data_IF_041017590581
#
_entry.id   IF_041017590581
#
_cell.length_a   1.000
_cell.length_b   1.000
_cell.length_c   1.000
_cell.angle_alpha   90.00
_cell.angle_beta   90.00
_cell.angle_gamma   90.00
#
_symmetry.space_group_name_H-M   'P 1'
#
loop_
_entity.id
_entity.type
_entity.pdbx_description
1 polymer ?
#
# COMPACT_ATOMS: atom_id res chain seq x y z
N UNK A 1 1.77 11.93 -7.92
CA UNK A 1 1.14 11.94 -9.10
C UNK A 1 2.19 10.99 -9.83
N UNK A 2 2.43 9.40 -10.15
CA UNK A 2 3.85 9.17 -10.52
C UNK A 2 3.09 7.76 -11.86
N UNK A 3 3.88 8.59 -13.31
CA UNK A 3 3.59 8.05 -14.63
C UNK A 3 1.89 7.76 -14.52
N UNK A 4 1.04 9.05 -14.39
CA UNK A 4 -0.04 8.85 -14.59
C UNK A 4 -1.06 8.46 -13.03
N UNK A 5 -0.44 7.66 -12.48
CA UNK A 5 -1.18 7.10 -11.49
C UNK A 5 -1.12 7.78 -10.29
N UNK A 6 -1.84 7.62 -9.20
CA UNK A 6 -2.33 8.56 -7.69
C UNK A 6 -2.22 7.56 -7.04
N UNK A 7 -1.05 7.46 -6.13
CA UNK A 7 -1.29 6.93 -4.93
C UNK A 7 -1.22 7.05 -3.33
N UNK A 8 -2.03 6.86 -2.56
CA UNK A 8 -2.18 7.06 -1.42
C UNK A 8 -0.68 7.07 -0.44
N UNK A 9 -0.83 8.36 -0.09
CA UNK A 9 0.61 8.54 0.95
C UNK A 9 0.88 7.27 1.88
N UNK A 10 1.94 7.02 2.18
CA UNK A 10 2.63 6.10 3.38
C UNK A 10 1.87 6.71 4.23
N UNK A 11 1.21 6.00 5.63
CA UNK A 11 1.14 6.49 6.52
C UNK A 11 2.60 6.39 7.59
N UNK A 12 2.96 7.60 8.05
CA UNK A 12 3.97 7.32 8.74
C UNK A 12 4.05 8.18 10.54
N UNK A 13 4.50 6.75 11.39
CA UNK A 13 4.82 7.89 13.13
C UNK A 13 5.91 7.59 13.22
N UNK A 14 6.65 8.81 13.03
CA UNK A 14 8.34 8.86 13.41
C UNK A 14 9.09 7.90 12.29
N UNK A 15 9.59 7.10 12.74
CA UNK A 15 10.35 6.19 11.52
C UNK A 15 9.77 4.95 11.89
N UNK A 16 8.38 4.93 12.20
CA UNK A 16 7.25 3.53 11.81
C UNK A 16 6.52 3.55 10.74
N UNK A 17 6.02 2.72 9.88
CA UNK A 17 5.37 2.48 8.76
C UNK A 17 4.23 2.31 9.65
N UNK A 18 2.82 2.96 9.41
CA UNK A 18 1.74 2.47 10.35
C UNK A 18 0.60 1.76 9.03
N UNK A 19 0.65 2.69 8.25
CA UNK A 19 -0.17 1.91 6.95
C UNK A 19 0.60 2.54 5.85
N UNK A 20 0.62 1.22 4.61
CA UNK A 20 1.09 1.06 3.46
C UNK A 20 2.18 0.71 3.40
N UNK A 21 2.30 -0.68 4.59
CA UNK A 21 3.54 -1.31 4.41
C UNK A 21 4.06 -2.00 2.70
N UNK A 22 3.11 -2.54 2.18
CA UNK A 22 2.96 -3.13 0.53
C UNK A 22 3.50 -2.10 -0.07
N UNK A 23 3.06 -0.48 -0.32
CA UNK A 23 3.14 0.45 -0.89
C UNK A 23 4.80 0.80 -1.06
N UNK A 24 5.14 1.28 0.56
CA UNK A 24 6.25 1.33 0.49
C UNK A 24 7.54 0.36 0.08
N UNK A 25 7.13 -0.86 0.12
CA UNK A 25 8.02 -2.19 -0.26
C UNK A 25 7.96 -1.70 -1.98
N UNK A 26 6.79 -2.05 -2.13
CA UNK A 26 6.71 -1.65 -3.82
C UNK A 26 7.24 -0.28 -4.73
N UNK A 27 7.37 0.37 -3.73
CA UNK A 27 8.25 1.69 -4.25
C UNK A 27 9.40 1.35 -4.01
N UNK A 28 10.26 0.80 -3.27
CA UNK A 28 11.52 0.70 -3.20
C UNK A 28 11.76 -0.25 -4.69
N UNK A 29 10.63 -1.58 -4.74
CA UNK A 29 11.49 -2.33 -5.83
C UNK A 29 11.07 -1.53 -7.30
N UNK A 30 10.56 -0.77 -7.09
CA UNK A 30 10.17 0.15 -8.56
C UNK A 30 11.02 1.28 -8.49
N UNK A 31 11.85 1.74 -7.89
CA UNK A 31 12.39 3.00 -7.75
C UNK A 31 11.54 4.33 -7.93
N UNK A 32 10.03 4.25 -7.38
CA UNK A 32 9.12 5.35 -7.22
C UNK A 32 9.45 5.78 -6.19
N UNK A 33 8.92 7.43 -5.97
CA UNK A 33 9.08 8.07 -4.69
C UNK A 33 7.44 8.25 -4.34
N UNK A 34 7.24 7.60 -3.11
CA UNK A 34 5.80 8.04 -2.89
C UNK A 34 6.07 8.69 -1.51
N UNK A 35 4.81 9.66 -1.86
CA UNK A 35 4.22 11.14 -0.61
C UNK A 35 4.18 10.10 0.87
N UNK A 36 4.31 10.94 1.73
CA UNK A 36 4.68 10.38 3.12
C UNK A 36 3.56 11.15 4.07
N UNK A 37 2.43 10.73 4.86
CA UNK A 37 1.63 11.50 5.61
C UNK A 37 1.91 11.02 6.83
N UNK A 38 2.01 12.43 8.18
CA UNK A 38 1.73 11.56 9.39
C UNK A 38 0.65 11.45 9.66
N UNK A 39 0.48 10.06 10.59
CA UNK A 39 -0.51 9.36 11.21
C UNK A 39 0.10 9.34 12.77
N UNK A 40 -1.23 9.06 13.92
CA UNK A 40 -0.53 8.34 15.24
C UNK A 40 -0.64 7.15 15.04
N UNK A 41 0.32 7.14 15.91
CA UNK A 41 -0.01 5.76 16.75
C UNK A 41 -1.01 5.42 18.15
N UNK A 42 -1.53 4.11 18.07
CA UNK A 42 -2.20 3.80 19.07
C UNK A 42 -1.43 2.87 20.72
N UNK A 43 -1.71 2.60 21.69
CA UNK A 43 -0.90 1.53 22.04
C UNK A 43 -1.24 0.02 21.96
N UNK A 44 -2.64 -0.20 21.01
CA UNK A 44 -2.44 -1.39 20.15
C UNK A 44 -2.00 -1.61 19.20
N UNK A 45 -0.89 -0.69 19.17
CA UNK A 45 0.17 -0.74 17.73
C UNK A 45 1.32 -1.59 18.02
N UNK A 46 1.66 -2.76 17.62
CA UNK A 46 2.34 -3.23 17.53
C UNK A 46 3.90 -3.29 17.04
N UNK A 47 4.39 -3.39 17.20
CA UNK A 47 5.88 -2.52 16.24
C UNK A 47 6.70 -3.95 16.03
N UNK A 48 7.51 -4.19 14.63
CA UNK A 48 7.70 -5.32 13.89
C UNK A 48 9.15 -4.99 13.20
N UNK A 49 10.23 -5.18 13.54
CA UNK A 49 11.24 -5.20 12.52
C UNK A 49 10.75 -5.75 11.12
N UNK A 50 11.83 -4.94 10.31
CA UNK A 50 11.94 -5.61 8.58
C UNK A 50 12.34 -6.83 8.68
N UNK A 51 13.29 -7.62 9.63
CA UNK A 51 13.78 -8.73 9.57
C UNK A 51 13.23 -9.55 9.44
N UNK A 52 11.91 -9.67 10.43
CA UNK A 52 10.89 -10.25 11.19
C UNK A 52 9.93 -10.54 10.23
N UNK A 53 10.01 -9.78 9.49
CA UNK A 53 8.54 -9.96 7.68
C UNK A 53 8.65 -11.28 7.19
N UNK A 54 8.06 -11.76 6.72
CA UNK A 54 8.02 -12.84 6.06
C UNK A 54 6.85 -12.57 4.80
N UNK A 55 7.53 -12.90 3.35
CA UNK A 55 6.35 -12.73 2.61
C UNK A 55 6.19 -14.11 2.13
N UNK A 56 4.69 -14.59 2.11
CA UNK A 56 3.79 -15.49 1.44
C UNK A 56 2.99 -15.18 0.05
N UNK A 57 3.06 -16.23 -0.38
CA UNK A 57 2.28 -16.67 -2.06
C UNK A 57 1.03 -16.61 -1.18
N UNK A 58 0.34 -16.39 0.38
CA UNK A 58 -1.01 -16.79 0.86
C UNK A 58 -2.11 -15.14 0.49
N UNK A 59 -3.09 -15.24 -0.17
CA UNK A 59 -3.58 -14.06 -0.31
C UNK A 59 -4.37 -14.58 0.54
N UNK A 60 -4.87 -13.64 1.38
CA UNK A 60 -5.59 -13.13 2.18
C UNK A 60 -6.87 -12.33 2.07
N UNK A 61 -6.99 -11.86 1.10
CA UNK A 61 -8.06 -10.76 0.27
C UNK A 61 -8.94 -12.07 -0.52
N UNK A 62 -10.17 -11.94 -0.57
CA UNK A 62 -11.30 -12.93 -1.59
C UNK A 62 -11.00 -12.04 -2.37
N UNK A 63 -11.22 -13.01 -4.00
CA UNK A 63 -11.64 -12.50 -5.05
C UNK A 63 -12.46 -11.33 -5.54
N UNK A 64 -13.33 -11.26 -5.17
CA UNK A 64 -14.59 -10.33 -4.61
C UNK A 64 -13.80 -8.79 -4.49
N UNK A 65 -13.43 -8.55 -3.35
CA UNK A 65 -12.44 -7.79 -2.56
C UNK A 65 -11.57 -7.12 -3.58
N UNK A 66 -10.59 -8.25 -4.06
CA UNK A 66 -9.85 -7.51 -4.75
C UNK A 66 -10.16 -6.97 -6.49
N UNK A 67 -11.22 -7.42 -6.46
CA UNK A 67 -11.93 -7.16 -7.82
C UNK A 67 -12.84 -5.55 -7.44
N UNK A 68 -13.86 -5.55 -6.54
CA UNK A 68 -13.56 -4.08 -6.15
C UNK A 68 -12.69 -3.39 -5.73
N UNK A 69 -11.75 -3.33 -5.63
CA UNK A 69 -10.72 -2.21 -4.85
C UNK A 69 -10.16 -1.55 -5.99
N UNK A 70 -9.22 -3.24 -6.97
CA UNK A 70 -9.05 -2.66 -8.46
C UNK A 70 -10.22 -1.56 -9.48
N UNK A 71 -11.34 -2.09 -9.39
CA UNK A 71 -12.44 -1.25 -9.65
C UNK A 71 -12.71 0.36 -9.22
N UNK A 72 -12.12 0.56 -7.50
CA UNK A 72 -11.94 1.81 -7.41
C UNK A 72 -11.05 2.48 -7.35
N UNK A 73 -9.66 1.88 -7.30
CA UNK A 73 -8.25 2.13 -8.09
C UNK A 73 -8.09 2.85 -9.75
N UNK A 74 -9.29 1.94 -10.17
CA UNK A 74 -9.30 2.37 -11.78
C UNK A 74 -10.20 3.40 -11.56
N UNK A 75 -11.35 3.73 -11.56
CA UNK A 75 -11.97 4.98 -11.08
C UNK A 75 -11.32 6.73 -10.51
N UNK A 76 -10.67 6.18 -9.77
CA UNK A 76 -9.80 7.46 -9.07
C UNK A 76 -8.92 7.39 -10.46
N UNK A 77 -7.86 6.75 -10.81
CA UNK A 77 -6.96 6.76 -11.99
C UNK A 77 -7.18 6.98 -13.27
N UNK A 78 -8.77 6.99 -13.58
CA UNK A 78 -9.35 7.07 -14.96
C UNK A 78 -8.37 6.21 -16.14
N UNK A 79 -8.11 5.21 -15.14
CA UNK A 79 -8.09 3.33 -15.84
C UNK A 79 -9.07 2.89 -16.83
N UNK A 80 -8.77 2.21 -17.74
CA UNK A 80 -9.59 1.09 -17.87
C UNK A 80 -9.31 0.10 -17.05
N UNK A 81 -10.27 -0.95 -16.74
CA UNK A 81 -10.22 -2.04 -16.27
C UNK A 81 -9.49 -3.15 -16.77
N UNK A 82 -8.30 -3.14 -16.27
CA UNK A 82 -7.58 -4.78 -17.13
C UNK A 82 -8.74 -6.39 -16.65
N UNK A 83 -8.95 -6.50 -17.92
CA UNK A 83 -9.67 -7.84 -18.16
C UNK A 83 -8.75 -9.03 -18.13
N UNK A 84 -8.57 -9.70 -17.25
CA UNK A 84 -7.45 -10.87 -16.48
C UNK A 84 -7.99 -11.80 -17.12
#
# INVERSE_FOLDING_TARGET
MINGIKFDDIKVCETLIIDGRHRYTSSILANIKLDKAKSSKTNATIEYDWKEVEFVEEEWDTEDKIKRLNELDAEVNNLPLEKK
#
